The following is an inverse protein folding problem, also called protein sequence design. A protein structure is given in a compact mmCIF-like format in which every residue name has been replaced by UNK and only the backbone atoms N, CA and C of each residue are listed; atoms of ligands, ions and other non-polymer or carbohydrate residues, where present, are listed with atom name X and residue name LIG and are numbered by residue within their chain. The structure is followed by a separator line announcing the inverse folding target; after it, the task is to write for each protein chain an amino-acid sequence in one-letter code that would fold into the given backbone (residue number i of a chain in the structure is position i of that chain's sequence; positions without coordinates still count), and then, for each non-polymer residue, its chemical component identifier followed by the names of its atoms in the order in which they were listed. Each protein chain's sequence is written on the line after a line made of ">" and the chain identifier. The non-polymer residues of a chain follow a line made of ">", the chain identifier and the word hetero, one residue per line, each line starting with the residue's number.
data_IF_813179251698
#
_entry.id   IF_813179251698
#
_cell.length_a   1.000
_cell.length_b   1.000
_cell.length_c   1.000
_cell.angle_alpha   90.00
_cell.angle_beta   90.00
_cell.angle_gamma   90.00
#
_symmetry.space_group_name_H-M   'P 1'
#
loop_
_entity.id
_entity.type
_entity.pdbx_description
1 polymer ?
#
# COMPACT_ATOMS: atom_id res chain seq x y z
N UNK A 1 -1.85 -22.69 -11.63
CA UNK A 1 -1.04 -23.84 -11.33
C UNK A 1 -2.07 -24.78 -11.67
N UNK A 2 -2.47 -25.25 -12.06
CA UNK A 2 -3.59 -26.32 -12.61
C UNK A 2 -2.65 -27.45 -13.76
N UNK A 3 -1.73 -26.69 -14.24
CA UNK A 3 -1.20 -27.42 -15.63
C UNK A 3 -0.07 -28.38 -14.88
N UNK A 4 0.51 -27.92 -14.18
CA UNK A 4 1.75 -28.76 -13.57
C UNK A 4 1.45 -29.83 -12.34
N UNK A 5 0.51 -30.43 -11.91
CA UNK A 5 -0.28 -31.17 -11.16
C UNK A 5 -0.56 -32.31 -12.21
N UNK A 6 -1.00 -32.06 -13.33
CA UNK A 6 -1.45 -32.65 -14.12
C UNK A 6 -0.45 -33.70 -14.97
N UNK A 7 1.20 -33.30 -15.16
CA UNK A 7 2.18 -33.80 -15.50
C UNK A 7 2.54 -34.85 -13.94
N UNK A 8 2.25 -34.52 -12.98
CA UNK A 8 2.69 -35.50 -12.12
C UNK A 8 1.82 -37.01 -11.85
N UNK A 9 1.07 -36.80 -12.54
CA UNK A 9 -0.04 -38.08 -13.00
C UNK A 9 0.65 -39.07 -13.61
N UNK A 10 2.02 -38.82 -14.45
CA UNK A 10 1.67 -39.33 -15.78
C UNK A 10 3.78 -39.83 -15.41
N UNK A 11 4.04 -40.02 -14.40
CA UNK A 11 5.93 -40.00 -14.01
C UNK A 11 6.01 -41.58 -14.42
N UNK A 12 7.09 -42.22 -14.75
CA UNK A 12 7.15 -43.62 -14.81
C UNK A 12 8.51 -43.33 -13.53
N UNK A 13 8.69 -44.45 -12.40
CA UNK A 13 9.20 -44.35 -11.36
C UNK A 13 10.40 -44.20 -11.90
N UNK A 14 11.23 -44.48 -12.98
CA UNK A 14 12.58 -44.79 -13.38
C UNK A 14 13.74 -43.19 -13.53
N UNK A 15 12.80 -42.52 -13.46
CA UNK A 15 13.66 -41.00 -13.80
C UNK A 15 13.91 -39.79 -12.34
N UNK A 16 14.11 -40.48 -11.25
CA UNK A 16 14.25 -39.78 -9.84
C UNK A 16 14.80 -38.33 -10.36
N UNK A 17 15.83 -38.47 -11.32
CA UNK A 17 16.74 -36.57 -11.06
C UNK A 17 15.97 -35.82 -11.28
N UNK A 18 15.10 -35.92 -12.79
CA UNK A 18 14.07 -35.01 -13.06
C UNK A 18 13.08 -34.20 -12.18
N UNK A 19 13.03 -34.79 -11.26
CA UNK A 19 11.58 -34.87 -10.12
C UNK A 19 12.27 -34.02 -9.16
N UNK A 20 13.57 -34.73 -8.60
CA UNK A 20 14.56 -33.05 -7.50
C UNK A 20 14.42 -31.67 -8.02
N UNK A 21 14.91 -31.63 -9.60
CA UNK A 21 15.67 -30.44 -10.19
C UNK A 21 14.01 -30.10 -10.28
N UNK A 22 12.86 -30.41 -10.81
CA UNK A 22 11.84 -29.87 -10.71
C UNK A 22 11.15 -29.65 -9.25
N UNK A 23 11.22 -30.56 -8.02
CA UNK A 23 11.11 -30.21 -6.67
C UNK A 23 11.78 -29.03 -6.71
N UNK A 24 12.95 -28.93 -6.22
CA UNK A 24 13.53 -27.46 -6.38
C UNK A 24 13.42 -26.10 -6.98
N UNK A 25 12.67 -26.08 -8.24
CA UNK A 25 12.05 -25.21 -9.07
C UNK A 25 10.87 -24.85 -8.21
N UNK A 26 10.08 -25.57 -7.60
CA UNK A 26 9.13 -25.65 -7.03
C UNK A 26 9.16 -24.62 -5.38
N UNK A 27 9.99 -25.48 -5.15
CA UNK A 27 10.45 -24.73 -4.05
C UNK A 27 11.05 -23.21 -3.85
N UNK A 28 11.39 -22.48 -5.03
CA UNK A 28 11.80 -21.52 -5.70
C UNK A 28 10.83 -20.69 -5.88
N UNK A 29 10.01 -21.27 -6.84
CA UNK A 29 8.66 -20.67 -7.15
C UNK A 29 7.68 -20.16 -5.91
N UNK A 30 7.49 -21.35 -4.82
CA UNK A 30 6.57 -21.30 -3.99
C UNK A 30 7.63 -20.01 -2.68
N UNK A 31 8.39 -19.45 -2.98
CA UNK A 31 9.23 -19.14 -1.96
C UNK A 31 9.19 -17.28 -2.64
N UNK A 32 9.13 -16.76 -3.81
CA UNK A 32 8.74 -16.01 -5.13
C UNK A 32 7.35 -15.85 -4.84
N UNK A 33 6.78 -16.48 -4.80
CA UNK A 33 4.94 -16.67 -4.87
C UNK A 33 5.05 -15.89 -3.11
N UNK A 34 5.47 -16.11 -2.35
CA UNK A 34 5.45 -15.80 -0.89
C UNK A 34 5.61 -14.61 -0.41
N UNK A 35 7.35 -14.48 -1.10
CA UNK A 35 7.50 -13.06 -1.65
C UNK A 35 6.44 -11.72 -1.58
N UNK A 36 5.94 -12.58 -3.15
CA UNK A 36 4.97 -11.82 -4.12
C UNK A 36 3.86 -11.15 -2.33
N UNK A 37 2.83 -12.46 -2.22
CA UNK A 37 2.10 -12.12 -1.09
C UNK A 37 2.52 -11.51 0.42
N UNK A 38 3.90 -11.64 0.96
CA UNK A 38 4.23 -10.65 1.71
C UNK A 38 4.50 -9.19 1.59
N UNK A 39 4.57 -8.55 0.12
CA UNK A 39 4.84 -7.60 -0.13
C UNK A 39 3.30 -7.05 -0.35
N UNK A 40 2.70 -7.54 -0.70
CA UNK A 40 0.87 -7.32 -0.88
C UNK A 40 0.78 -7.22 0.31
N UNK A 41 0.75 -7.77 1.20
CA UNK A 41 0.57 -7.57 2.37
C UNK A 41 1.36 -6.60 3.16
N UNK A 42 2.23 -5.91 3.44
CA UNK A 42 2.77 -5.07 3.10
C UNK A 42 1.94 -3.75 2.53
N UNK A 43 1.87 -3.44 1.72
CA UNK A 43 1.26 -2.77 0.88
C UNK A 43 -0.32 -2.64 1.97
N UNK A 44 -0.88 -3.10 2.12
CA UNK A 44 -2.34 -3.28 2.73
C UNK A 44 -1.84 -2.59 4.15
N UNK A 45 -0.87 -3.28 4.88
CA UNK A 45 -0.19 -2.84 6.28
C UNK A 45 -0.34 -1.19 5.84
N UNK A 46 0.44 -0.81 5.59
CA UNK A 46 0.81 0.49 4.87
C UNK A 46 -0.65 1.75 4.47
N UNK A 47 -1.02 1.15 3.39
CA UNK A 47 -2.96 1.82 3.90
C UNK A 47 -3.26 2.32 4.85
N UNK A 48 -3.54 0.93 5.76
CA UNK A 48 -3.98 0.80 6.81
C UNK A 48 -3.45 2.05 8.32
N UNK A 49 -2.58 1.71 7.86
CA UNK A 49 -1.84 2.84 8.63
C UNK A 49 -1.86 4.25 8.54
N UNK A 50 -1.59 4.49 7.37
CA UNK A 50 -2.23 6.12 6.62
C UNK A 50 -3.55 6.25 6.87
N UNK A 51 -4.70 5.36 6.46
CA UNK A 51 -6.15 5.46 7.01
C UNK A 51 -6.47 5.76 8.52
N UNK A 52 -5.71 5.12 9.34
CA UNK A 52 -5.99 5.11 10.77
C UNK A 52 -5.27 6.73 11.28
N UNK A 53 -4.04 6.69 10.63
CA UNK A 53 -3.57 8.23 10.79
C UNK A 53 -4.28 9.71 10.58
N UNK A 54 -5.02 9.34 9.51
CA UNK A 54 -5.86 10.10 8.69
C UNK A 54 -7.29 10.19 9.36
N UNK A 55 -7.45 9.35 9.99
CA UNK A 55 -8.63 8.97 10.82
C UNK A 55 -8.39 10.07 11.80
N UNK A 56 -7.10 9.92 12.37
CA UNK A 56 -6.76 10.36 13.73
C UNK A 56 -6.19 12.03 13.71
N UNK A 57 -6.32 12.96 12.62
CA UNK A 57 -6.46 14.28 12.23
C UNK A 57 -7.70 14.61 12.19
N UNK A 58 -8.84 13.96 11.83
CA UNK A 58 -9.97 14.08 11.76
C UNK A 58 -10.37 15.20 12.89
N UNK A 59 -11.01 16.85 12.82
CA UNK A 59 -11.52 17.55 13.89
C UNK A 59 -9.68 18.26 14.59
N UNK A 60 -8.85 17.57 14.46
CA UNK A 60 -7.36 18.33 14.81
C UNK A 60 -7.60 19.52 13.62
N UNK A 61 -6.52 20.64 14.11
CA UNK A 61 -6.02 21.66 13.71
C UNK A 61 -4.32 21.12 13.45
N UNK A 62 -4.44 21.58 11.72
CA UNK A 62 -3.13 21.13 11.25
C UNK A 62 -1.97 21.95 10.41
N UNK A 63 -1.10 22.39 10.26
CA UNK A 63 -0.43 23.22 9.63
C UNK A 63 0.17 22.45 8.46
N UNK A 64 -0.40 22.88 6.79
CA UNK A 64 0.20 22.09 5.63
C UNK A 64 0.72 22.92 4.69
N UNK A 65 1.27 22.48 3.36
CA UNK A 65 1.83 23.44 2.69
C UNK A 65 0.72 23.63 1.90
N UNK A 66 0.71 24.92 1.29
CA UNK A 66 -0.31 25.79 0.06
C UNK A 66 0.13 26.26 -1.00
N UNK A 67 -0.26 26.08 -2.21
CA UNK A 67 0.65 27.12 -2.86
C UNK A 67 -1.05 28.36 -2.90
N UNK A 68 -0.21 29.58 -2.54
CA UNK A 68 -0.56 30.70 -2.77
C UNK A 68 -1.39 31.38 -4.34
N UNK A 69 -1.92 31.77 -4.72
CA UNK A 69 -2.28 32.55 -5.94
C UNK A 69 -0.77 33.27 -6.47
N UNK A 70 -0.02 33.13 -5.63
CA UNK A 70 1.38 33.92 -6.36
C UNK A 70 1.88 33.30 -6.70
N UNK A 71 1.91 31.47 -6.67
CA UNK A 71 2.82 30.70 -6.72
C UNK A 71 3.66 30.58 -5.76
N UNK A 72 3.92 30.92 -4.57
CA UNK A 72 4.63 31.09 -3.36
C UNK A 72 4.11 29.36 -2.82
N UNK A 73 4.93 28.68 -2.44
CA UNK A 73 4.54 27.39 -0.92
C UNK A 73 4.31 28.55 0.30
N UNK A 74 3.28 28.71 1.05
CA UNK A 74 3.30 29.18 2.60
C UNK A 74 2.75 28.07 2.94
N UNK A 75 2.94 28.29 4.25
CA UNK A 75 2.55 27.27 5.37
C UNK A 75 0.88 27.79 5.58
N UNK A 76 -0.15 27.28 5.88
CA UNK A 76 -1.71 27.50 6.16
C UNK A 76 -1.78 26.68 7.39
N UNK A 77 -2.83 26.67 8.29
CA UNK A 77 -3.29 26.35 9.38
C UNK A 77 -4.73 26.06 9.16
N UNK A 78 -5.44 24.98 9.53
CA UNK A 78 -7.06 25.22 9.21
C UNK A 78 -6.94 23.44 10.43
N UNK A 79 -8.38 23.20 10.45
CA UNK A 79 -9.33 22.04 11.06
C UNK A 79 -9.49 21.38 10.13
N UNK A 80 -9.30 19.86 9.81
CA UNK A 80 -9.21 18.54 9.53
C UNK A 80 -10.91 18.41 9.61
N UNK A 81 -11.53 18.51 8.73
CA UNK A 81 -13.18 18.39 8.46
C UNK A 81 -13.42 17.30 8.07
N UNK A 82 -12.89 17.14 6.77
CA UNK A 82 -13.26 15.80 6.42
C UNK A 82 -11.96 14.75 5.48
N UNK A 83 -12.26 13.46 5.50
CA UNK A 83 -11.49 12.83 5.41
C UNK A 83 -11.86 12.06 3.85
N UNK A 84 -11.57 11.96 2.68
CA UNK A 84 -11.73 11.65 1.37
C UNK A 84 -10.88 10.30 1.03
N UNK A 85 -11.07 8.91 0.40
CA UNK A 85 -10.80 7.70 0.38
C UNK A 85 -10.89 7.80 -1.42
N UNK A 86 -9.75 8.19 -1.90
CA UNK A 86 -10.19 7.76 -3.24
C UNK A 86 -10.04 5.91 -3.95
N UNK A 87 -10.73 5.88 -4.91
CA UNK A 87 -10.22 4.43 -5.59
C UNK A 87 -9.21 4.13 -5.62
N UNK A 88 -8.01 5.05 -5.93
CA UNK A 88 -7.00 5.19 -6.57
C UNK A 88 -5.90 4.72 -4.95
N UNK A 89 -6.68 4.80 -3.89
CA UNK A 89 -5.71 4.43 -2.38
C UNK A 89 -5.54 5.61 -1.89
N UNK A 90 -5.41 6.85 -2.34
CA UNK A 90 -5.01 7.86 -2.05
C UNK A 90 -5.70 8.70 -0.85
N UNK A 91 -5.51 9.11 0.02
CA UNK A 91 -6.42 9.73 1.05
C UNK A 91 -6.07 11.56 0.91
N UNK A 92 -7.21 11.98 1.10
CA UNK A 92 -7.21 13.45 0.89
C UNK A 92 -8.17 13.79 2.37
N UNK A 93 -7.24 15.01 2.92
CA UNK A 93 -7.82 15.82 3.87
C UNK A 93 -8.42 17.27 3.70
N UNK A 94 -9.78 17.08 3.83
CA UNK A 94 -10.65 18.94 3.43
C UNK A 94 -10.43 19.80 4.72
N UNK A 95 -9.77 20.78 4.45
CA UNK A 95 -9.10 21.51 5.58
C UNK A 95 -9.82 23.05 4.90
N UNK A 96 -10.67 23.55 5.75
CA UNK A 96 -11.70 24.36 4.97
C UNK A 96 -12.14 24.43 3.23
N UNK A 97 -11.51 25.49 2.34
CA UNK A 97 -11.61 25.22 1.31
C UNK A 97 -10.52 24.22 0.68
N UNK A 98 -9.30 23.80 0.90
CA UNK A 98 -8.43 23.56 0.70
C UNK A 98 -8.60 21.56 0.71
N UNK A 99 -8.36 21.01 -0.30
CA UNK A 99 -8.15 19.57 -0.39
C UNK A 99 -6.75 19.78 -0.41
N UNK A 100 -5.77 18.79 0.43
CA UNK A 100 -4.72 18.77 0.81
C UNK A 100 -4.24 16.69 0.68
N UNK A 101 -3.31 16.39 0.75
CA UNK A 101 -2.74 14.99 0.83
C UNK A 101 -2.32 14.85 2.28
N UNK A 102 -2.22 13.47 3.07
CA UNK A 102 -1.31 13.38 3.95
C UNK A 102 0.26 13.83 4.13
N UNK A 103 0.56 13.83 2.89
CA UNK A 103 1.90 14.34 2.76
C UNK A 103 2.00 15.72 3.02
N UNK A 104 1.04 16.51 2.20
CA UNK A 104 1.42 18.40 2.82
C UNK A 104 1.06 18.32 3.99
N UNK A 105 1.20 17.54 5.13
CA UNK A 105 0.85 18.15 6.37
C UNK A 105 2.41 18.20 7.02
N UNK A 106 2.71 19.26 7.68
CA UNK A 106 3.95 19.74 8.44
C UNK A 106 3.89 19.54 9.79
N UNK A 107 2.60 19.72 10.26
CA UNK A 107 2.29 19.63 11.85
C UNK A 107 1.23 19.71 12.05
N UNK A 108 0.66 19.01 13.38
CA UNK A 108 -0.59 18.93 13.95
C UNK A 108 -0.66 19.24 15.49
N UNK A 109 -1.12 20.44 15.32
CA UNK A 109 -1.46 21.26 16.66
C UNK A 109 -2.19 19.99 17.93
N UNK A 110 -2.01 20.34 19.00
CA UNK A 110 -2.47 19.35 20.15
C UNK A 110 -3.66 20.04 20.75
#
# INVERSE_FOLDING_TARGET
>A
MKLLITQLQHQDPLEPLNNNEMASQLAQFSQLYQLEAMNKNFEQVLTTIEQNYAESLLGKEVSFAALTETGTVDTQEGTVEQIYHKADGTIWLVVGDNAIRLEDIISVKK
#
